data_IF_657665357603
#
_entry.id   IF_657665357603
#
_cell.length_a   1.000
_cell.length_b   1.000
_cell.length_c   1.000
_cell.angle_alpha   90.00
_cell.angle_beta   90.00
_cell.angle_gamma   90.00
#
_symmetry.space_group_name_H-M   'P 1'
#
loop_
_entity.id
_entity.type
_entity.pdbx_description
1 polymer ?
#
# COMPACT_ATOMS: atom_id res chain seq x y z
N UNK A 1 27.99 6.98 30.76
CA UNK A 1 26.93 6.87 30.55
C UNK A 1 26.54 8.34 29.80
N UNK A 2 26.14 8.22 28.56
CA UNK A 2 25.60 9.60 28.33
C UNK A 2 24.31 8.70 28.13
N UNK A 3 23.42 9.50 28.92
CA UNK A 3 21.64 9.24 29.00
C UNK A 3 20.97 10.34 27.40
N UNK A 4 20.60 9.79 26.94
CA UNK A 4 20.54 9.88 25.68
C UNK A 4 18.87 10.53 26.41
N UNK A 5 18.45 11.26 26.32
CA UNK A 5 17.11 11.76 27.28
C UNK A 5 16.19 12.20 25.64
N UNK A 6 15.99 12.26 24.41
CA UNK A 6 15.72 13.14 23.51
C UNK A 6 15.43 11.59 22.73
N UNK A 7 13.86 11.42 22.39
CA UNK A 7 13.27 10.54 21.56
C UNK A 7 13.76 11.06 20.19
N UNK A 8 14.63 10.51 19.58
CA UNK A 8 14.91 10.41 18.08
C UNK A 8 13.38 11.12 17.20
N UNK A 9 14.13 12.09 16.87
CA UNK A 9 13.24 12.70 15.76
C UNK A 9 12.18 12.05 14.69
N UNK A 10 10.89 12.31 13.96
CA UNK A 10 10.11 11.68 13.23
C UNK A 10 11.38 11.65 11.88
N UNK A 11 12.20 12.62 11.69
CA UNK A 11 12.83 12.67 10.37
C UNK A 11 14.33 11.68 10.63
N UNK A 12 14.40 11.64 11.63
CA UNK A 12 15.78 10.65 12.20
C UNK A 12 15.40 9.29 11.83
N UNK A 13 14.04 9.10 12.54
CA UNK A 13 13.85 7.66 12.18
C UNK A 13 13.26 7.58 10.35
N UNK A 14 12.54 8.24 9.90
CA UNK A 14 12.58 8.07 8.80
C UNK A 14 13.91 8.59 7.90
N UNK A 15 14.92 8.89 7.97
CA UNK A 15 16.32 8.81 7.68
C UNK A 15 16.80 7.19 7.54
N UNK A 16 17.00 7.16 8.83
CA UNK A 16 17.28 5.75 8.77
C UNK A 16 16.76 4.40 8.54
N UNK A 17 15.52 4.69 8.33
CA UNK A 17 14.46 3.43 7.53
C UNK A 17 15.17 3.76 5.74
N UNK A 18 14.92 4.78 5.19
CA UNK A 18 15.57 5.05 3.88
C UNK A 18 16.94 4.72 4.06
N UNK A 19 17.91 5.09 4.43
CA UNK A 19 19.03 4.50 4.79
C UNK A 19 19.50 3.29 4.39
N UNK A 20 18.20 2.47 5.18
CA UNK A 20 18.38 1.04 5.35
C UNK A 20 17.95 0.07 3.73
N UNK A 21 17.43 1.37 2.96
CA UNK A 21 17.15 0.70 1.46
C UNK A 21 17.96 1.22 0.23
N UNK A 22 19.24 1.43 0.67
CA UNK A 22 20.04 2.08 -0.19
C UNK A 22 21.43 1.18 0.47
N UNK A 23 22.09 0.21 -0.09
CA UNK A 23 22.93 -0.30 -0.22
C UNK A 23 24.03 0.34 -0.07
N UNK A 24 25.18 0.94 0.94
CA UNK A 24 26.21 1.59 0.63
C UNK A 24 27.46 1.35 1.14
N UNK A 25 28.53 0.95 0.96
CA UNK A 25 29.75 0.62 1.92
C UNK A 25 29.66 2.27 3.34
N UNK A 26 29.51 1.95 4.41
CA UNK A 26 28.69 2.83 5.40
C UNK A 26 30.39 2.56 6.37
N UNK A 27 30.50 4.22 7.06
CA UNK A 27 31.77 4.42 7.69
C UNK A 27 31.57 3.51 8.99
N UNK A 28 32.12 2.44 9.80
CA UNK A 28 31.79 1.96 10.53
C UNK A 28 31.88 2.82 11.87
N UNK A 29 32.04 4.02 12.22
CA UNK A 29 30.99 5.09 13.02
C UNK A 29 29.50 5.23 12.98
N UNK A 30 29.26 5.26 11.97
CA UNK A 30 28.07 5.64 11.20
C UNK A 30 27.18 4.44 11.13
N UNK A 31 27.96 2.95 11.32
CA UNK A 31 27.20 1.91 11.57
C UNK A 31 27.00 1.63 13.26
N UNK A 32 27.96 1.82 14.01
CA UNK A 32 28.05 1.99 15.40
C UNK A 32 26.62 2.75 15.93
N UNK A 33 26.78 3.82 15.38
CA UNK A 33 25.88 5.30 16.18
C UNK A 33 24.35 5.03 15.78
N UNK A 34 24.38 4.39 14.17
CA UNK A 34 23.05 3.90 13.87
C UNK A 34 22.49 2.44 14.35
N UNK A 35 23.24 1.69 14.97
CA UNK A 35 22.89 0.85 16.36
C UNK A 35 22.43 0.96 17.46
N UNK A 36 23.17 2.42 18.24
CA UNK A 36 22.71 2.58 19.15
C UNK A 36 21.63 3.42 19.05
N UNK A 37 21.22 3.67 18.25
CA UNK A 37 19.80 4.53 17.55
C UNK A 37 18.42 3.42 17.93
N UNK A 38 19.02 2.23 17.14
CA UNK A 38 17.92 1.11 17.03
C UNK A 38 17.77 0.59 18.13
N UNK A 39 18.98 0.20 19.11
CA UNK A 39 18.66 -0.35 20.23
C UNK A 39 17.81 0.76 21.14
N UNK A 40 18.28 2.17 21.26
CA UNK A 40 17.07 2.79 22.07
C UNK A 40 15.81 2.95 21.79
N UNK A 41 15.79 3.01 20.43
CA UNK A 41 14.29 3.05 19.99
C UNK A 41 13.46 2.04 20.04
N UNK A 42 14.13 0.58 20.31
CA UNK A 42 13.89 -0.94 20.21
C UNK A 42 12.73 -0.72 21.98
N UNK A 43 13.38 0.27 22.65
CA UNK A 43 12.96 0.56 24.18
C UNK A 43 11.51 1.72 24.53
N UNK A 44 11.39 2.17 23.38
CA UNK A 44 10.51 3.36 23.29
C UNK A 44 8.87 3.29 22.57
N UNK A 45 8.55 1.63 22.99
CA UNK A 45 7.17 1.35 22.24
C UNK A 45 6.07 2.66 22.67
N UNK A 46 5.85 2.77 23.71
CA UNK A 46 4.91 3.89 24.46
C UNK A 46 4.54 5.24 23.94
N UNK A 47 5.60 6.19 23.72
CA UNK A 47 5.63 7.49 23.55
C UNK A 47 5.59 7.91 22.36
N UNK A 48 5.50 7.21 21.02
CA UNK A 48 5.28 7.52 19.66
C UNK A 48 4.24 7.49 18.93
N UNK A 49 4.05 8.85 17.66
CA UNK A 49 3.17 8.49 17.28
C UNK A 49 2.57 7.49 16.08
N UNK A 50 1.76 7.34 15.78
CA UNK A 50 1.32 5.88 14.62
C UNK A 50 2.41 5.96 13.28
N UNK A 51 3.20 7.06 12.90
CA UNK A 51 3.80 6.80 12.22
C UNK A 51 5.25 6.42 12.68
N UNK A 52 5.29 7.44 13.84
CA UNK A 52 6.86 7.15 14.03
C UNK A 52 6.65 5.50 14.71
N UNK A 53 5.89 4.78 15.28
CA UNK A 53 6.14 3.64 15.70
C UNK A 53 6.25 3.05 13.82
N UNK A 54 5.33 2.91 12.97
CA UNK A 54 5.67 2.37 11.78
C UNK A 54 7.29 2.36 11.13
N UNK A 55 7.49 3.61 11.33
CA UNK A 55 8.97 3.91 10.43
C UNK A 55 10.08 3.23 11.46
N UNK A 56 9.87 3.08 12.56
CA UNK A 56 10.87 2.22 14.07
C UNK A 56 10.39 1.08 13.48
N UNK A 57 9.45 0.18 13.06
CA UNK A 57 9.07 -1.11 12.76
C UNK A 57 9.99 -1.36 11.37
N UNK A 58 9.84 -0.44 10.61
CA UNK A 58 10.08 -1.09 9.61
C UNK A 58 12.00 -0.93 9.47
N UNK A 59 12.16 -0.39 10.24
CA UNK A 59 13.87 0.05 10.44
C UNK A 59 14.50 -1.16 10.85
N UNK A 60 13.89 -1.38 12.50
CA UNK A 60 14.18 -2.41 13.18
C UNK A 60 13.95 -4.03 12.38
N UNK A 61 13.32 -3.42 11.23
CA UNK A 61 13.07 -5.28 10.52
C UNK A 61 13.95 -5.37 9.79
N UNK A 62 14.22 -4.13 9.05
CA UNK A 62 15.52 -4.19 7.63
C UNK A 62 16.79 -4.67 8.17
N UNK A 63 16.96 -3.85 9.62
CA UNK A 63 18.39 -3.88 10.55
C UNK A 63 18.41 -5.21 11.18
N UNK A 64 17.46 -6.63 11.39
CA UNK A 64 17.28 -7.64 11.42
C UNK A 64 16.43 -7.75 13.04
N UNK A 65 16.24 -6.93 13.60
CA UNK A 65 16.09 -6.72 15.06
C UNK A 65 14.44 -7.10 15.03
N UNK A 66 14.31 -8.27 14.10
CA UNK A 66 12.83 -8.89 13.80
C UNK A 66 11.61 -9.26 14.94
N UNK A 67 12.14 -9.56 16.22
CA UNK A 67 11.02 -9.94 17.34
C UNK A 67 10.41 -8.33 17.64
N UNK A 68 11.64 -7.54 17.90
CA UNK A 68 11.28 -5.98 18.41
C UNK A 68 10.44 -5.44 17.26
N UNK A 69 10.59 -5.73 16.21
CA UNK A 69 9.86 -4.75 15.44
C UNK A 69 8.05 -5.44 15.39
N UNK A 70 7.93 -6.90 15.54
CA UNK A 70 7.02 -7.36 15.50
C UNK A 70 5.95 -6.86 17.03
N UNK A 71 7.14 -6.07 18.05
CA UNK A 71 6.07 -5.84 18.87
C UNK A 71 5.99 -4.07 18.60
N UNK A 72 6.16 -3.92 17.95
CA UNK A 72 6.06 -2.41 17.22
C UNK A 72 4.50 -2.41 16.40
N UNK A 73 4.52 -3.77 15.44
CA UNK A 73 3.26 -4.16 14.83
C UNK A 73 2.32 -4.78 15.76
N UNK A 74 2.02 -5.42 16.26
CA UNK A 74 0.98 -5.65 17.50
C UNK A 74 0.72 -4.39 18.10
N UNK A 75 1.66 -3.40 18.84
CA UNK A 75 0.87 -2.32 18.88
C UNK A 75 0.18 -1.43 17.99
N UNK A 76 0.46 -1.25 16.71
CA UNK A 76 0.07 -0.42 15.70
C UNK A 76 -1.12 -1.24 15.45
N UNK A 77 -1.68 -2.65 15.36
CA UNK A 77 -2.57 -2.97 15.16
C UNK A 77 -3.76 -2.77 16.41
N UNK A 78 -3.43 -2.26 17.67
CA UNK A 78 -4.11 -2.04 19.35
C UNK A 78 -5.11 -1.11 18.70
N UNK A 79 -4.18 0.31 18.11
CA UNK A 79 -5.09 1.16 17.89
C UNK A 79 -5.88 1.54 16.51
N UNK A 80 -6.01 0.31 15.46
CA UNK A 80 -6.70 0.66 14.54
C UNK A 80 -8.31 -0.02 15.42
N UNK A 81 -9.06 1.05 14.15
CA UNK A 81 -11.09 0.63 14.45
C UNK A 81 -11.19 -0.10 13.03
N UNK A 82 -12.31 -0.93 13.60
CA UNK A 82 -12.88 -1.39 12.58
C UNK A 82 -14.21 -1.35 12.38
N UNK A 83 -14.76 -0.75 10.87
CA UNK A 83 -16.32 -0.53 10.25
C UNK A 83 -16.14 -0.83 8.91
N UNK A 84 -17.46 -1.89 8.95
CA UNK A 84 -17.85 -2.71 7.72
C UNK A 84 -17.97 -1.58 6.02
N UNK A 85 -18.28 -0.48 6.95
CA UNK A 85 -18.66 0.46 5.08
C UNK A 85 -17.05 0.86 4.84
N UNK A 86 -15.97 1.35 6.39
CA UNK A 86 -14.68 2.37 5.82
C UNK A 86 -13.96 1.08 6.02
N UNK A 87 -13.89 -0.16 6.16
CA UNK A 87 -12.57 -0.55 6.58
C UNK A 87 -11.71 -0.59 7.88
N UNK A 88 -10.42 -0.96 8.54
CA UNK A 88 -9.51 -0.63 9.30
C UNK A 88 -8.81 0.71 9.35
N UNK A 89 -8.79 1.37 10.21
CA UNK A 89 -8.34 2.88 10.28
C UNK A 89 -8.21 3.17 11.52
N UNK A 90 -7.37 4.28 11.39
CA UNK A 90 -6.73 4.80 12.93
C UNK A 90 -7.59 6.07 13.65
N UNK A 91 -8.46 5.81 14.21
CA UNK A 91 -9.33 7.14 14.75
C UNK A 91 -8.78 7.29 16.45
N UNK A 92 -7.54 8.10 16.25
CA UNK A 92 -6.73 8.56 17.61
C UNK A 92 -5.91 9.92 16.98
N UNK A 93 -5.35 10.46 18.40
CA UNK A 93 -5.06 11.49 17.71
C UNK A 93 -3.32 11.38 17.17
N UNK A 94 -3.04 10.34 17.45
CA UNK A 94 -1.57 9.68 17.65
C UNK A 94 -1.05 9.37 15.65
N UNK A 95 -2.84 9.36 15.28
CA UNK A 95 -2.35 8.98 14.13
C UNK A 95 -2.33 10.79 13.39
N UNK A 96 -2.93 11.54 14.01
CA UNK A 96 -2.37 12.76 13.57
C UNK A 96 -1.31 13.80 14.31
N UNK A 97 -0.58 14.65 13.50
CA UNK A 97 0.35 14.81 13.32
C UNK A 97 0.56 16.94 13.25
N UNK A 98 0.13 17.53 14.50
CA UNK A 98 0.07 18.59 14.54
C UNK A 98 -0.81 19.33 13.94
N UNK A 99 -0.25 20.16 13.13
CA UNK A 99 -1.12 21.13 12.19
C UNK A 99 -1.67 20.91 11.20
N UNK A 100 -0.64 19.50 10.59
CA UNK A 100 -0.81 18.68 9.18
C UNK A 100 -1.62 17.24 9.61
N UNK A 101 -2.99 17.07 8.53
CA UNK A 101 -3.74 15.93 8.41
C UNK A 101 -2.70 14.71 7.68
N UNK A 102 -2.16 13.82 9.13
CA UNK A 102 -1.15 13.02 8.87
C UNK A 102 -1.27 11.55 9.24
N UNK A 103 -3.12 11.44 8.78
CA UNK A 103 -3.66 10.30 9.03
C UNK A 103 -3.42 9.56 7.58
N UNK A 104 -3.13 9.68 6.58
CA UNK A 104 -2.59 9.37 5.60
C UNK A 104 -1.20 8.90 5.49
N UNK A 105 -0.60 9.55 5.24
CA UNK A 105 0.99 9.13 5.68
C UNK A 105 1.14 8.16 6.99
N UNK A 106 0.35 8.17 7.89
CA UNK A 106 0.19 7.16 8.99
C UNK A 106 -0.36 5.85 8.55
N UNK A 107 -1.18 5.80 8.28
CA UNK A 107 -2.15 4.82 7.59
C UNK A 107 -0.94 4.04 6.61
N UNK A 108 -0.08 4.63 5.41
CA UNK A 108 0.15 4.36 4.84
C UNK A 108 1.77 3.49 5.43
N UNK A 109 2.13 4.62 6.41
CA UNK A 109 3.16 3.34 7.45
C UNK A 109 3.44 2.03 7.81
N UNK A 110 1.72 2.25 8.70
CA UNK A 110 1.92 1.14 9.41
C UNK A 110 1.26 -0.02 8.47
N UNK A 111 0.80 0.29 7.13
CA UNK A 111 0.45 -1.01 6.44
C UNK A 111 1.67 -1.71 5.81
N UNK A 112 3.02 -0.71 5.49
CA UNK A 112 3.81 -0.95 4.99
C UNK A 112 4.42 -1.61 6.14
N UNK A 113 4.62 -1.35 7.74
CA UNK A 113 5.08 -2.32 8.52
C UNK A 113 4.67 -3.75 8.89
N UNK A 114 3.34 -3.39 8.62
CA UNK A 114 2.57 -4.77 8.40
C UNK A 114 2.85 -5.40 7.72
N UNK A 115 3.04 -5.23 6.57
CA UNK A 115 3.60 -6.28 5.22
C UNK A 115 4.99 -6.78 5.40
N UNK A 116 6.02 -5.81 6.29
CA UNK A 116 7.13 -6.61 6.34
C UNK A 116 7.34 -7.87 7.42
N UNK A 117 6.32 -7.78 8.05
CA UNK A 117 6.06 -8.85 9.45
C UNK A 117 4.85 -9.79 9.08
N UNK A 118 4.58 -9.74 7.73
CA UNK A 118 3.44 -11.10 7.20
C UNK A 118 3.45 -11.81 7.72
N UNK A 119 4.92 -12.45 7.65
CA UNK A 119 5.34 -14.12 8.40
C UNK A 119 4.99 -14.19 9.30
N UNK A 120 4.96 -13.03 10.62
CA UNK A 120 4.33 -13.48 11.73
C UNK A 120 3.01 -13.51 12.03
N UNK A 121 2.18 -13.09 11.09
CA UNK A 121 0.70 -12.61 11.37
C UNK A 121 0.15 -13.39 10.45
N UNK A 122 -0.73 -14.08 10.46
CA UNK A 122 -1.93 -15.26 9.50
C UNK A 122 -2.41 -14.73 9.07
N UNK A 123 -2.96 -13.63 9.85
CA UNK A 123 -4.67 -12.91 9.02
C UNK A 123 -3.63 -11.58 8.47
N UNK A 124 -2.74 -11.14 7.88
CA UNK A 124 -1.84 -9.84 7.67
C UNK A 124 -2.78 -9.41 6.20
N UNK A 125 -2.88 -10.65 5.29
CA UNK A 125 -3.47 -10.30 4.12
C UNK A 125 -5.04 -9.39 4.15
N UNK A 126 -5.85 -10.18 4.90
CA UNK A 126 -7.17 -9.43 5.35
C UNK A 126 -7.10 -8.44 6.44
N UNK A 127 -5.96 -8.15 6.82
CA UNK A 127 -6.20 -6.82 7.56
C UNK A 127 -5.65 -5.75 6.72
N UNK A 128 -4.94 -5.88 5.79
CA UNK A 128 -3.98 -4.93 4.59
C UNK A 128 -5.21 -4.71 3.97
N UNK A 129 -6.06 -5.59 3.52
CA UNK A 129 -7.35 -5.63 2.44
C UNK A 129 -8.34 -4.78 3.04
N UNK A 130 -8.54 -4.74 4.54
CA UNK A 130 -9.88 -4.01 5.39
C UNK A 130 -8.82 -2.25 5.29
N UNK A 131 -7.45 -2.42 5.36
CA UNK A 131 -6.91 -1.17 5.55
C UNK A 131 -6.82 -0.61 4.10
N UNK A 132 -6.55 -0.98 2.93
CA UNK A 132 -6.78 -0.82 1.79
C UNK A 132 -8.45 -0.19 1.58
N UNK A 133 -9.28 -0.66 2.18
CA UNK A 133 -10.45 -0.18 1.76
C UNK A 133 -10.99 0.68 2.35
N UNK A 134 -10.48 1.76 4.05
CA UNK A 134 -10.63 2.85 4.03
C UNK A 134 -9.77 3.69 2.87
N UNK A 135 -8.48 3.55 2.59
CA UNK A 135 -7.67 4.50 1.46
C UNK A 135 -8.70 4.85 0.49
N UNK A 136 -9.57 3.80 -0.08
CA UNK A 136 -10.55 3.58 -1.45
C UNK A 136 -11.59 4.59 -0.86
N UNK A 137 -12.14 4.50 0.56
CA UNK A 137 -13.09 5.29 1.03
C UNK A 137 -12.96 7.24 0.85
N UNK A 138 -11.80 7.02 1.42
CA UNK A 138 -11.25 8.70 1.52
C UNK A 138 -10.88 9.25 -0.15
N UNK A 139 -11.20 8.58 -1.00
CA UNK A 139 -10.88 8.85 -2.04
C UNK A 139 -12.55 9.40 -2.53
N UNK A 140 -13.34 8.18 -2.05
CA UNK A 140 -15.13 8.57 -2.81
C UNK A 140 -15.29 10.17 -2.16
N UNK A 141 -14.82 10.39 -0.85
CA UNK A 141 -15.77 11.31 0.15
C UNK A 141 -14.43 12.93 0.02
N UNK A 142 -13.94 12.53 -0.67
CA UNK A 142 -12.66 13.74 -0.99
C UNK A 142 -11.55 13.49 -1.60
N UNK A 143 -10.62 14.52 -2.25
CA UNK A 143 -9.60 14.18 -2.91
C UNK A 143 -8.55 14.01 -2.02
N UNK A 144 -7.18 13.26 -2.15
CA UNK A 144 -6.83 12.65 -0.98
C UNK A 144 -5.69 14.12 -0.24
N UNK A 145 -6.21 15.30 -0.33
CA UNK A 145 -5.84 16.58 0.34
C UNK A 145 -4.68 17.33 -0.76
N UNK A 146 -3.48 16.64 -0.83
CA UNK A 146 -2.69 16.96 -1.74
C UNK A 146 -1.77 15.72 -2.24
N UNK A 147 -1.04 16.47 -3.22
CA UNK A 147 -0.45 15.27 -4.20
C UNK A 147 0.69 14.30 -3.50
N UNK A 148 0.91 14.39 -2.23
CA UNK A 148 2.06 13.88 -1.69
C UNK A 148 1.15 12.28 -0.97
N UNK A 149 -0.21 12.67 -0.62
CA UNK A 149 -0.79 12.17 0.19
C UNK A 149 -1.45 10.98 -1.56
N UNK A 150 -1.50 11.74 -2.52
CA UNK A 150 -2.17 11.11 -3.51
C UNK A 150 -0.75 9.96 -4.12
N UNK A 151 0.13 10.53 -4.14
CA UNK A 151 1.19 9.51 -4.76
C UNK A 151 1.29 8.48 -3.46
N UNK A 152 1.64 9.18 -2.04
CA UNK A 152 1.25 7.71 -1.33
C UNK A 152 0.12 6.54 -1.05
N UNK A 153 -1.04 7.11 -1.26
CA UNK A 153 -2.03 6.27 -1.49
C UNK A 153 -2.11 5.55 -2.66
N UNK A 154 -1.82 6.08 -4.05
CA UNK A 154 -1.29 4.92 -4.91
C UNK A 154 -0.63 3.91 -4.78
N UNK A 155 0.60 4.78 -3.86
CA UNK A 155 1.77 3.59 -4.05
C UNK A 155 1.32 2.32 -2.66
N UNK A 156 1.00 3.09 -2.09
CA UNK A 156 0.20 2.12 -1.17
C UNK A 156 -1.17 1.09 -1.50
N UNK A 157 -1.65 1.29 -2.41
CA UNK A 157 -3.29 0.27 -3.20
C UNK A 157 -1.82 -0.29 -4.06
N UNK A 158 -1.20 0.03 -4.85
CA UNK A 158 -0.39 -1.23 -5.50
C UNK A 158 0.39 -2.01 -5.06
N UNK A 159 1.20 -1.52 -3.88
CA UNK A 159 1.89 -2.18 -2.45
C UNK A 159 1.10 -3.19 -1.84
N UNK A 160 -0.42 -3.22 -2.17
CA UNK A 160 -1.32 -3.48 -1.52
C UNK A 160 -1.50 -5.36 -1.97
N UNK A 161 -0.60 -5.14 -3.35
CA UNK A 161 -0.98 -6.47 -4.33
C UNK A 161 -2.05 -6.51 -5.38
N UNK A 162 -3.05 -6.15 -5.01
CA UNK A 162 -4.82 -6.17 -5.50
C UNK A 162 -4.31 -5.40 -6.92
N UNK A 163 -3.52 -4.48 -7.27
CA UNK A 163 -2.98 -3.86 -8.35
C UNK A 163 -2.29 -4.41 -8.95
N UNK A 164 -1.85 -5.69 -9.04
CA UNK A 164 -0.39 -6.22 -10.02
C UNK A 164 -1.16 -6.13 -11.73
N UNK A 165 -0.56 -5.19 -12.11
CA UNK A 165 -1.22 -5.29 -13.27
C UNK A 165 -0.45 -6.36 -14.68
N UNK A 166 0.38 -6.95 -13.68
CA UNK A 166 0.78 -7.99 -14.47
C UNK A 166 0.11 -9.29 -13.92
N UNK A 167 -1.01 -10.02 -14.04
CA UNK A 167 -1.36 -10.43 -13.35
C UNK A 167 -3.06 -10.60 -13.66
N UNK A 168 -3.51 -9.38 -13.72
CA UNK A 168 -5.39 -9.00 -14.25
C UNK A 168 -5.17 -9.45 -15.65
N UNK A 169 -5.94 -10.82 -16.50
CA UNK A 169 -6.40 -10.55 -17.76
C UNK A 169 -7.29 -9.45 -17.84
N UNK A 170 -7.08 -9.08 -18.74
CA UNK A 170 -8.01 -7.82 -19.51
C UNK A 170 -9.47 -8.15 -19.49
N UNK A 171 -10.33 -7.35 -19.15
CA UNK A 171 -11.54 -8.01 -18.75
C UNK A 171 -12.35 -8.46 -20.32
N UNK A 172 -13.25 -9.49 -20.22
CA UNK A 172 -13.77 -9.52 -21.97
C UNK A 172 -14.97 -9.09 -21.66
N UNK A 173 -15.02 -8.57 -23.08
CA UNK A 173 -16.57 -7.52 -23.49
C UNK A 173 -16.89 -8.53 -24.08
N UNK A 174 -18.01 -8.90 -24.48
CA UNK A 174 -18.93 -9.53 -25.16
C UNK A 174 -20.30 -9.08 -25.75
N UNK A 175 -20.43 -8.30 -26.70
CA UNK A 175 -22.08 -8.44 -27.80
C UNK A 175 -22.30 -9.67 -27.99
N UNK A 176 -24.31 -9.63 -28.21
CA UNK A 176 -24.94 -10.71 -27.85
C UNK A 176 -24.17 -11.96 -27.07
N UNK A 177 -23.54 -12.48 -26.21
CA UNK A 177 -22.87 -13.36 -25.65
C UNK A 177 -21.99 -14.14 -26.39
N UNK A 178 -21.62 -13.70 -28.21
CA UNK A 178 -20.30 -14.11 -28.98
C UNK A 178 -19.50 -13.48 -29.74
N UNK A 179 -19.91 -12.44 -29.73
CA UNK A 179 -18.70 -11.59 -30.51
C UNK A 179 -18.05 -10.83 -29.39
N UNK A 180 -16.52 -11.18 -29.80
CA UNK A 180 -15.35 -10.35 -28.76
C UNK A 180 -15.28 -8.93 -29.32
N UNK A 181 -15.22 -8.18 -28.64
CA UNK A 181 -14.54 -6.91 -28.49
C UNK A 181 -12.99 -6.55 -28.58
N UNK A 182 -12.53 -6.28 -29.60
CA UNK A 182 -11.15 -5.90 -29.15
C UNK A 182 -10.93 -4.62 -28.86
N UNK A 183 -9.50 -4.70 -27.83
CA UNK A 183 -9.54 -3.74 -26.68
C UNK A 183 -7.87 -3.26 -27.34
N UNK A 184 -8.29 -1.79 -26.83
CA UNK A 184 -6.89 -1.25 -27.05
C UNK A 184 -6.84 -1.17 -26.12
N UNK A 185 -4.91 -1.31 -26.12
CA UNK A 185 -4.22 -0.87 -24.67
C UNK A 185 -3.23 0.14 -24.92
N UNK A 186 -3.39 1.05 -24.01
CA UNK A 186 -2.91 2.15 -24.44
C UNK A 186 -2.11 2.52 -23.43
N UNK A 187 -0.82 2.13 -24.19
CA UNK A 187 0.87 1.73 -23.11
C UNK A 187 1.07 2.74 -22.31
N UNK A 188 -0.06 3.97 -21.94
CA UNK A 188 0.66 5.07 -20.95
C UNK A 188 -0.43 4.95 -20.00
N UNK A 189 -1.20 4.18 -20.13
CA UNK A 189 -1.89 4.70 -18.40
C UNK A 189 -2.53 3.11 -17.99
N UNK A 190 -1.63 2.62 -16.95
CA UNK A 190 -1.70 1.66 -16.32
C UNK A 190 -3.00 1.41 -15.80
N UNK A 191 -3.82 0.49 -15.97
CA UNK A 191 -5.16 -0.01 -15.79
C UNK A 191 -6.24 0.55 -16.46
N UNK A 192 -5.83 1.07 -17.51
CA UNK A 192 -7.34 1.46 -18.52
C UNK A 192 -6.78 1.22 -19.81
N UNK A 193 -7.57 0.18 -20.40
CA UNK A 193 -8.45 -0.56 -21.67
C UNK A 193 -9.55 0.66 -22.00
N UNK A 194 -9.17 0.83 -23.87
CA UNK A 194 -10.54 1.20 -24.51
C UNK A 194 -10.15 0.70 -25.32
N UNK A 195 -12.12 0.42 -25.76
CA UNK A 195 -12.15 0.01 -27.00
C UNK A 195 -13.38 1.02 -27.54
N UNK A 196 -13.43 0.82 -28.67
CA UNK A 196 -14.35 1.70 -29.48
C UNK A 196 -15.04 0.44 -30.43
N UNK A 197 -16.60 0.38 -30.71
CA UNK A 197 -17.46 -0.41 -30.29
C UNK A 197 -18.31 0.56 -31.83
N UNK A 198 -17.85 0.40 -33.45
CA UNK A 198 -18.28 1.00 -34.45
C UNK A 198 -18.83 0.61 -35.48
N UNK A 199 -19.11 1.25 -36.14
CA UNK A 199 -20.26 0.21 -37.46
C UNK A 199 -18.60 -0.08 -38.47
N UNK A 200 -17.43 0.59 -38.69
CA UNK A 200 -16.54 -0.07 -39.02
C UNK A 200 -15.72 -1.13 -38.35
N UNK A 201 -15.65 -1.31 -37.20
CA UNK A 201 -15.27 -2.39 -36.48
C UNK A 201 -16.24 -3.47 -36.19
N UNK A 202 -17.85 -3.21 -36.09
CA UNK A 202 -18.20 -4.19 -35.72
C UNK A 202 -19.52 -4.08 -36.37
N UNK A 203 -19.81 -4.82 -37.85
CA UNK A 203 -20.96 -5.20 -38.32
C UNK A 203 -22.18 -5.07 -37.47
N UNK A 204 -23.49 -4.82 -37.67
CA UNK A 204 -24.77 -5.32 -37.34
C UNK A 204 -24.85 -4.67 -36.21
N UNK A 205 -24.58 -3.03 -35.35
CA UNK A 205 -24.18 -2.41 -34.22
C UNK A 205 -25.98 -2.24 -33.58
N UNK A 206 -26.30 -2.07 -34.90
CA UNK A 206 -27.97 -1.51 -34.49
C UNK A 206 -28.90 -3.10 -34.02
N UNK A 207 -28.13 -3.87 -34.06
CA UNK A 207 -29.21 -5.29 -33.67
C UNK A 207 -28.68 -5.27 -31.91
N UNK A 208 -27.61 -5.06 -31.53
CA UNK A 208 -26.80 -5.65 -30.42
C UNK A 208 -27.48 -5.08 -29.68
N UNK A 209 -28.23 -6.03 -28.64
CA UNK A 209 -29.33 -6.14 -27.54
C UNK A 209 -28.46 -5.84 -26.12
N UNK A 210 -27.10 -7.01 -26.07
CA UNK A 210 -26.51 -7.10 -24.69
C UNK A 210 -25.10 -6.76 -24.77
N UNK A 211 -24.45 -6.71 -23.82
CA UNK A 211 -22.90 -6.29 -23.82
C UNK A 211 -22.26 -7.30 -22.30
N UNK A 212 -21.99 -7.98 -22.60
CA UNK A 212 -21.34 -8.52 -21.05
C UNK A 212 -19.77 -8.72 -20.94
N UNK A 213 -19.83 -8.11 -20.14
CA UNK A 213 -18.30 -7.90 -19.26
C UNK A 213 -17.94 -9.32 -18.14
N UNK A 214 -16.88 -9.71 -18.92
CA UNK A 214 -16.91 -11.08 -18.01
C UNK A 214 -15.36 -10.68 -17.47
N UNK A 215 -14.69 -11.12 -16.11
CA UNK A 215 -13.28 -11.16 -16.41
C UNK A 215 -12.71 -12.10 -16.96
N UNK A 216 -11.49 -11.84 -17.37
CA UNK A 216 -10.25 -12.06 -17.95
C UNK A 216 -9.78 -13.00 -17.22
N UNK A 217 -9.34 -14.36 -17.95
CA UNK A 217 -8.30 -15.36 -17.37
C UNK A 217 -7.55 -15.46 -18.47
N UNK A 218 -6.09 -15.39 -17.90
CA UNK A 218 -4.77 -16.29 -18.85
C UNK A 218 -5.29 -17.19 -19.30
N UNK A 219 -6.18 -18.30 -19.39
CA UNK A 219 -6.06 -19.32 -20.36
C UNK A 219 -7.28 -18.92 -21.57
N UNK A 220 -7.61 -17.68 -21.80
CA UNK A 220 -8.41 -17.47 -22.90
C UNK A 220 -7.50 -16.72 -24.12
N UNK A 221 -6.00 -16.54 -23.59
CA UNK A 221 -5.40 -15.92 -24.13
C UNK A 221 -4.45 -16.80 -25.26
N UNK A 222 -4.52 -18.41 -25.01
CA UNK A 222 -4.21 -19.18 -25.90
C UNK A 222 -4.68 -19.85 -26.70
N UNK A 223 -6.10 -19.11 -26.50
CA UNK A 223 -7.14 -19.78 -27.93
C UNK A 223 -7.02 -19.03 -29.33
N UNK A 224 -5.73 -17.81 -29.18
CA UNK A 224 -5.70 -17.18 -30.43
C UNK A 224 -4.70 -17.39 -31.11
N UNK A 225 -4.01 -18.98 -30.80
CA UNK A 225 -2.58 -19.10 -31.21
C UNK A 225 -3.00 -20.32 -31.81
N UNK A 226 -3.93 -21.23 -32.58
CA UNK A 226 -4.49 -22.19 -33.28
C UNK A 226 -5.07 -22.00 -34.60
#
# INVERSE_FOLDING_TARGET
NKNFTNIPSESTLRYLYISSLVERDVDSAVVSMRNAYLDMMAQMVGGLTIYGRANIACALSVFGMRNVAEEFVKSLREYTVYKPEMGRYYDTDKAQYTWCDYRMPSHLAAMKAMRQQEKYFGDTQDYLNDMTLWIIQQKRTQAWGNPINTVGAVNGLFASGRFNAESEALPLFLLDDSKRVDMIEDIGNVGRAKAVIDEENYDGLTNVRTLQIKQGNQKDEKLKAS
#
